data_IF_760937275227
#
_entry.id   IF_760937275227
#
_cell.length_a   1.000
_cell.length_b   1.000
_cell.length_c   1.000
_cell.angle_alpha   90.00
_cell.angle_beta   90.00
_cell.angle_gamma   90.00
#
_symmetry.space_group_name_H-M   'P 1'
#
loop_
_entity.id
_entity.type
_entity.pdbx_description
1 polymer ?
#
# COMPACT_ATOMS: atom_id res chain seq x y z
N UNK A 1 -24.16 -4.85 10.20
CA UNK A 1 -22.86 -4.90 10.01
C UNK A 1 -22.21 -5.62 8.99
N UNK A 2 -21.66 -4.78 7.80
CA UNK A 2 -21.01 -5.39 6.66
C UNK A 2 -19.53 -6.05 6.49
N UNK A 3 -20.02 -7.75 6.34
CA UNK A 3 -17.96 -7.94 6.50
C UNK A 3 -17.59 -8.32 4.80
N UNK A 4 -16.25 -8.52 5.06
CA UNK A 4 -15.80 -8.49 3.74
C UNK A 4 -15.12 -9.61 4.03
N UNK A 5 -14.82 -10.14 2.59
CA UNK A 5 -13.77 -11.00 2.47
C UNK A 5 -12.38 -10.63 2.34
N UNK A 6 -11.24 -11.51 2.83
CA UNK A 6 -10.25 -11.04 2.95
C UNK A 6 -9.01 -10.79 1.75
N UNK A 7 -9.77 -11.87 1.05
CA UNK A 7 -9.24 -12.63 -0.29
C UNK A 7 -9.84 -11.97 -1.74
N UNK A 8 -11.02 -11.89 -1.74
CA UNK A 8 -11.36 -11.18 -3.04
C UNK A 8 -12.52 -9.89 -2.58
N UNK A 9 -12.14 -9.18 -1.48
CA UNK A 9 -13.05 -8.12 -0.81
C UNK A 9 -14.66 -7.65 -1.40
N UNK A 10 -15.38 -9.00 -1.55
CA UNK A 10 -16.75 -9.23 -1.48
C UNK A 10 -17.74 -9.56 -0.34
N UNK A 11 -18.37 -9.18 -0.05
CA UNK A 11 -19.16 -8.87 1.04
C UNK A 11 -19.66 -10.39 1.13
N UNK A 12 -20.31 -10.33 2.81
CA UNK A 12 -19.99 -11.89 3.07
C UNK A 12 -20.81 -11.90 4.15
N UNK A 13 -21.74 -12.83 4.96
CA UNK A 13 -22.04 -12.89 6.25
C UNK A 13 -21.31 -13.24 6.98
N UNK A 14 -21.51 -12.84 8.72
CA UNK A 14 -21.02 -12.50 9.65
C UNK A 14 -20.39 -13.89 10.16
N UNK A 15 -21.11 -15.38 9.68
CA UNK A 15 -20.43 -16.83 10.25
C UNK A 15 -20.44 -17.46 8.91
N UNK A 16 -19.52 -16.53 7.92
CA UNK A 16 -19.11 -17.26 7.01
C UNK A 16 -17.36 -17.98 7.36
N UNK A 17 -17.70 -19.83 6.79
CA UNK A 17 -16.43 -19.90 7.04
C UNK A 17 -15.54 -20.14 5.84
N UNK A 18 -16.02 -20.30 4.94
CA UNK A 18 -15.45 -20.14 3.49
C UNK A 18 -16.21 -19.15 2.59
N UNK A 19 -15.29 -18.39 2.15
CA UNK A 19 -16.18 -17.31 0.82
C UNK A 19 -16.60 -18.37 -0.20
N UNK A 20 -17.73 -17.80 -0.42
CA UNK A 20 -18.66 -18.47 -1.66
C UNK A 20 -18.33 -18.05 -2.83
N UNK A 21 -17.28 -16.95 -3.18
CA UNK A 21 -16.50 -16.34 -4.29
C UNK A 21 -15.19 -17.09 -4.72
N UNK A 22 -14.71 -16.88 -3.66
CA UNK A 22 -12.90 -17.03 -3.86
C UNK A 22 -12.05 -18.49 -2.91
N UNK A 23 -13.56 -19.08 -2.42
CA UNK A 23 -12.95 -20.26 -1.68
C UNK A 23 -11.78 -19.96 -0.60
N UNK A 24 -11.88 -19.03 -0.20
CA UNK A 24 -10.89 -18.59 1.14
C UNK A 24 -11.64 -18.87 2.18
N UNK A 25 -10.94 -19.67 2.75
CA UNK A 25 -10.98 -19.87 4.26
C UNK A 25 -10.64 -18.75 5.31
N UNK A 26 -12.39 -18.08 5.47
CA UNK A 26 -11.74 -16.29 6.44
C UNK A 26 -11.87 -17.00 7.91
N UNK A 27 -12.44 -18.45 8.53
CA UNK A 27 -11.95 -18.53 9.67
C UNK A 27 -10.92 -19.01 10.21
N UNK A 28 -10.04 -19.43 8.97
CA UNK A 28 -8.77 -19.55 9.48
C UNK A 28 -8.08 -18.50 9.71
N UNK A 29 -8.14 -17.74 8.37
CA UNK A 29 -7.48 -16.29 7.98
C UNK A 29 -7.64 -15.14 9.51
N UNK A 30 -9.00 -15.19 10.12
CA UNK A 30 -9.23 -14.65 11.19
C UNK A 30 -8.67 -14.86 12.21
N UNK A 31 -8.16 -16.01 12.38
CA UNK A 31 -7.54 -16.44 13.43
C UNK A 31 -5.92 -16.43 13.27
N UNK A 32 -5.57 -16.72 12.22
CA UNK A 32 -4.41 -17.21 12.08
C UNK A 32 -3.25 -15.73 11.13
N UNK A 33 -4.07 -15.15 10.48
CA UNK A 33 -3.55 -13.92 10.24
C UNK A 33 -2.76 -13.18 10.74
N UNK A 34 -1.29 -12.68 10.30
CA UNK A 34 -0.29 -11.89 11.13
C UNK A 34 -0.78 -10.19 10.78
N UNK A 35 -0.84 -9.40 11.85
CA UNK A 35 -0.80 -8.47 12.05
C UNK A 35 -0.77 -7.46 10.24
N UNK A 36 0.71 -7.80 10.27
CA UNK A 36 0.47 -7.17 8.13
C UNK A 36 -0.18 -7.67 7.57
N UNK A 37 -0.48 -8.77 7.19
CA UNK A 37 -1.62 -9.41 6.46
C UNK A 37 -3.03 -8.67 6.70
N UNK A 38 -3.74 -8.66 7.73
CA UNK A 38 -5.29 -7.72 8.44
C UNK A 38 -4.62 -6.08 7.44
N UNK A 39 -3.85 -5.94 7.56
CA UNK A 39 -3.32 -4.68 7.38
C UNK A 39 -3.09 -4.37 6.14
N UNK A 40 -2.71 -4.86 5.21
CA UNK A 40 -2.52 -5.31 3.62
C UNK A 40 -4.03 -5.25 3.31
N UNK A 41 -4.67 -6.16 3.92
CA UNK A 41 -6.36 -6.50 3.81
C UNK A 41 -7.51 -5.17 3.97
N UNK A 42 -6.85 -4.20 4.81
CA UNK A 42 -7.74 -3.01 4.97
C UNK A 42 -7.54 -2.28 3.82
N UNK A 43 -6.21 -2.05 3.22
CA UNK A 43 -6.28 -1.04 2.26
C UNK A 43 -7.09 -1.19 0.90
N UNK A 44 -8.01 -2.36 0.80
CA UNK A 44 -8.77 -2.53 -0.15
C UNK A 44 -10.41 -1.78 0.56
N UNK A 45 -10.30 -1.12 1.65
CA UNK A 45 -11.51 -0.15 2.55
C UNK A 45 -11.91 0.66 1.36
N UNK A 46 -13.31 0.59 1.55
CA UNK A 46 -13.72 2.27 0.54
C UNK A 46 -13.54 3.10 1.25
N UNK A 47 -13.74 2.82 2.94
CA UNK A 47 -13.40 4.43 3.26
C UNK A 47 -12.00 5.10 3.44
N UNK A 48 -11.68 6.26 3.22
CA UNK A 48 -10.25 6.96 2.85
C UNK A 48 -9.60 6.84 4.43
N UNK A 49 -10.27 7.06 5.27
CA UNK A 49 -9.68 7.38 6.56
C UNK A 49 -8.72 6.18 7.07
N UNK A 50 -9.62 4.44 6.77
CA UNK A 50 -9.27 3.40 6.95
C UNK A 50 -7.71 2.93 6.49
N UNK A 51 -8.03 3.39 4.83
CA UNK A 51 -6.97 3.00 4.44
C UNK A 51 -5.64 3.89 4.37
N UNK A 52 -6.20 5.33 4.47
CA UNK A 52 -4.37 6.03 5.23
C UNK A 52 -4.06 5.27 6.50
N UNK A 53 -4.86 4.95 7.27
CA UNK A 53 -4.51 4.56 8.67
C UNK A 53 -3.72 3.04 8.25
N UNK A 54 -4.22 2.71 7.78
CA UNK A 54 -3.65 1.13 7.37
C UNK A 54 -2.19 1.41 6.10
N UNK A 55 -2.19 2.36 5.31
CA UNK A 55 -1.37 2.55 4.76
C UNK A 55 -0.02 3.18 5.73
N UNK A 56 -0.16 4.36 6.77
CA UNK A 56 0.45 4.70 7.51
C UNK A 56 1.48 3.45 8.83
N UNK A 57 0.40 2.45 9.08
CA UNK A 57 0.95 1.63 9.92
C UNK A 57 1.92 0.73 9.60
N UNK A 58 1.72 0.30 8.01
CA UNK A 58 2.31 -0.82 7.50
C UNK A 58 3.78 -0.25 6.65
N UNK A 59 3.73 1.30 6.93
CA UNK A 59 5.25 2.71 6.90
C UNK A 59 5.60 2.35 8.06
N UNK A 60 5.26 2.41 9.18
CA UNK A 60 5.95 2.28 10.59
C UNK A 60 6.56 0.92 10.97
N UNK A 61 5.89 -0.24 10.16
CA UNK A 61 6.26 -1.40 10.28
C UNK A 61 7.40 -2.04 9.26
N UNK A 62 7.61 -0.87 8.51
CA UNK A 62 8.54 -1.59 7.06
C UNK A 62 8.55 -2.70 6.50
N UNK A 63 6.46 -2.70 6.94
CA UNK A 63 6.41 -3.84 6.06
C UNK A 63 6.66 -4.13 4.41
N UNK A 64 7.70 -4.69 3.73
CA UNK A 64 8.27 -5.08 2.82
C UNK A 64 7.36 -5.28 1.85
N UNK A 65 6.61 -6.40 2.08
CA UNK A 65 5.22 -6.97 1.97
C UNK A 65 3.77 -6.85 1.45
N UNK A 66 3.93 -5.37 1.97
CA UNK A 66 3.29 -4.40 1.43
C UNK A 66 3.03 -3.77 0.43
N UNK A 67 4.48 -3.35 -0.23
CA UNK A 67 4.53 -2.47 -1.28
C UNK A 67 3.95 -2.71 -2.33
N UNK A 68 3.34 -3.96 -2.89
CA UNK A 68 2.59 -4.37 -3.95
C UNK A 68 0.98 -3.58 -3.83
N UNK A 69 0.52 -4.39 -2.46
CA UNK A 69 -0.72 -3.61 -2.27
C UNK A 69 -0.88 -2.14 -2.15
N UNK A 70 0.07 -1.55 -1.69
CA UNK A 70 0.19 0.33 -1.67
C UNK A 70 0.21 1.00 -2.82
N UNK A 71 0.86 0.45 -3.75
CA UNK A 71 1.21 1.02 -5.16
C UNK A 71 -0.18 0.39 -5.88
N UNK A 72 -0.94 -0.60 -5.63
CA UNK A 72 -2.50 -1.29 -6.04
C UNK A 72 -3.45 -0.05 -5.95
N UNK A 73 -3.31 0.24 -4.59
CA UNK A 73 -4.29 1.24 -3.51
C UNK A 73 -3.61 2.58 -4.32
N UNK A 74 -2.71 2.98 -4.72
CA UNK A 74 -2.71 4.67 -5.43
C UNK A 74 -2.76 4.87 -6.92
N UNK A 75 -2.89 3.52 -7.51
CA UNK A 75 -2.73 3.28 -8.82
C UNK A 75 -5.09 3.70 -9.17
N UNK A 76 -5.48 3.01 -8.09
CA UNK A 76 -7.25 2.90 -7.57
C UNK A 76 -7.88 4.01 -7.22
N UNK A 77 -7.13 4.91 -6.62
CA UNK A 77 -7.57 6.37 -5.99
C UNK A 77 -7.11 7.33 -6.42
N UNK A 78 -7.95 8.45 -6.76
CA UNK A 78 -7.16 10.10 -7.29
C UNK A 78 -7.59 10.86 -6.30
N UNK A 79 -7.82 10.53 -4.91
CA UNK A 79 -7.26 10.83 -3.83
C UNK A 79 -6.04 11.15 -3.49
N UNK A 80 -5.91 12.86 -3.34
CA UNK A 80 -4.05 13.27 -3.15
C UNK A 80 -4.12 12.73 -1.27
N UNK A 81 -5.13 12.79 -0.64
CA UNK A 81 -4.80 12.18 0.96
C UNK A 81 -4.42 10.98 0.59
N UNK A 82 -4.58 10.09 -0.03
CA UNK A 82 -5.01 8.88 0.06
C UNK A 82 -3.34 8.35 -0.43
N UNK A 83 -2.99 9.31 -1.71
CA UNK A 83 -1.64 8.88 -2.47
C UNK A 83 -0.98 9.56 -1.59
N UNK A 84 -1.01 10.71 -0.30
CA UNK A 84 0.14 11.05 0.03
C UNK A 84 0.60 9.93 1.65
N UNK A 85 -0.67 9.69 1.77
CA UNK A 85 -0.28 8.57 2.74
C UNK A 85 0.67 7.26 2.40
N UNK A 86 0.17 6.92 1.01
CA UNK A 86 0.74 5.82 0.33
C UNK A 86 2.79 5.93 0.13
N UNK A 87 2.43 7.24 -0.23
CA UNK A 87 4.00 7.55 -0.69
C UNK A 87 4.83 7.59 0.74
N UNK A 88 4.42 8.15 1.81
CA UNK A 88 5.08 8.57 2.91
C UNK A 88 5.37 6.59 3.79
N UNK A 89 4.37 5.99 3.46
CA UNK A 89 4.33 4.86 4.05
C UNK A 89 5.69 3.89 3.02
N UNK A 90 5.33 3.88 1.62
CA UNK A 90 6.62 3.33 0.72
C UNK A 90 7.94 4.35 0.91
N UNK A 91 7.75 5.67 0.99
CA UNK A 91 9.26 5.98 1.60
C UNK A 91 9.79 4.99 2.88
N UNK A 92 8.61 5.14 4.20
CA UNK A 92 9.41 4.33 5.35
C UNK A 92 9.99 3.43 4.76
N UNK A 93 9.52 2.26 4.07
CA UNK A 93 9.37 1.04 3.88
C UNK A 93 10.66 1.28 3.12
N UNK A 94 10.96 1.99 2.42
CA UNK A 94 12.45 2.02 1.55
C UNK A 94 12.87 0.82 0.95
N UNK A 95 11.72 0.42 0.18
CA UNK A 95 11.61 -0.80 -0.55
C UNK A 95 11.77 -0.38 -2.23
N UNK A 96 13.05 -0.53 -3.15
CA UNK A 96 13.61 -0.24 -4.75
C UNK A 96 12.67 -0.13 -5.36
N UNK A 97 11.38 -1.08 -4.61
CA UNK A 97 10.69 -1.42 -6.12
C UNK A 97 9.50 -0.19 -6.04
N UNK A 98 9.32 0.40 -5.38
CA UNK A 98 8.44 1.52 -5.09
C UNK A 98 9.17 3.20 -5.58
N UNK A 99 10.31 2.94 -5.93
CA UNK A 99 11.09 4.05 -6.65
C UNK A 99 10.56 4.81 -7.90
N UNK A 100 10.21 4.22 -8.88
CA UNK A 100 9.51 4.08 -10.43
C UNK A 100 8.42 5.36 -9.61
N UNK A 101 7.80 4.60 -8.93
CA UNK A 101 5.99 5.56 -8.32
C UNK A 101 6.66 6.79 -7.75
N UNK A 102 7.03 6.85 -7.01
CA UNK A 102 7.82 8.33 -6.07
C UNK A 102 8.54 8.91 -7.00
N UNK A 103 9.40 8.74 -8.38
CA UNK A 103 9.81 9.31 -9.06
C UNK A 103 8.31 10.07 -10.35
N UNK A 104 6.95 9.05 -10.52
CA UNK A 104 6.21 9.79 -11.32
C UNK A 104 5.20 10.75 -9.83
N UNK A 105 5.42 10.46 -9.32
CA UNK A 105 4.20 11.29 -8.11
C UNK A 105 5.25 12.56 -8.16
N UNK A 106 7.24 12.91 -7.86
CA UNK A 106 7.34 14.50 -8.10
C UNK A 106 7.12 14.82 -8.99
N UNK A 107 7.09 14.20 -10.48
CA UNK A 107 6.45 14.79 -11.61
C UNK A 107 4.82 15.15 -12.19
N UNK A 108 3.72 14.27 -11.69
CA UNK A 108 2.74 14.45 -11.91
C UNK A 108 1.87 14.54 -10.61
N UNK A 109 1.99 14.36 -9.63
CA UNK A 109 1.16 14.15 -8.59
C UNK A 109 1.29 15.79 -8.15
N UNK A 110 -0.12 15.66 -7.09
CA UNK A 110 -0.35 17.47 -6.58
C UNK A 110 0.64 17.79 -5.92
N UNK A 111 0.27 18.91 -5.54
CA UNK A 111 1.79 19.84 -4.94
C UNK A 111 2.19 19.09 -3.56
N UNK A 112 1.19 18.56 -2.73
CA UNK A 112 1.42 17.68 -1.20
C UNK A 112 1.67 16.14 -1.67
N UNK A 113 1.37 15.48 -2.70
CA UNK A 113 2.15 14.39 -2.97
C UNK A 113 3.75 14.44 -3.66
N UNK A 114 3.89 15.50 -4.72
CA UNK A 114 5.33 15.79 -4.83
C UNK A 114 6.40 16.14 -3.90
N UNK A 115 5.84 17.18 -2.64
CA UNK A 115 6.69 17.25 -1.45
C UNK A 115 6.83 16.13 -0.87
N UNK A 116 6.07 15.06 -0.92
CA UNK A 116 6.07 13.56 -0.01
C UNK A 116 6.92 12.92 -0.73
N UNK A 117 6.82 13.00 -1.73
CA UNK A 117 7.63 11.77 -3.00
C UNK A 117 8.96 11.72 -3.12
N UNK A 118 9.65 13.29 -2.52
CA UNK A 118 10.85 13.90 -2.70
C UNK A 118 11.47 13.91 -1.59
N UNK A 119 10.56 13.75 -0.37
CA UNK A 119 10.93 13.28 0.95
C UNK A 119 11.26 11.72 1.29
N UNK A 120 10.61 11.56 0.52
CA UNK A 120 10.35 10.17 0.20
C UNK A 120 11.49 9.79 -0.63
N UNK A 121 12.06 9.62 -1.80
CA UNK A 121 12.93 9.57 -2.42
C UNK A 121 14.31 9.98 -2.09
N UNK A 122 14.48 10.72 -1.25
CA UNK A 122 15.61 11.57 -0.09
C UNK A 122 16.25 10.25 0.63
N UNK A 123 15.15 8.97 1.24
CA UNK A 123 15.23 8.52 2.03
C UNK A 123 15.98 7.28 1.38
N UNK A 124 15.80 7.26 -0.03
CA UNK A 124 16.20 5.58 -0.82
C UNK A 124 18.00 6.03 -0.98
N UNK A 125 18.81 5.21 -1.16
CA UNK A 125 20.61 5.85 -1.41
C UNK A 125 20.39 6.18 -2.71
N UNK A 126 20.99 7.05 -3.22
CA UNK A 126 21.83 7.70 -4.20
C UNK A 126 22.43 6.71 -5.09
N UNK A 127 21.92 5.91 -6.22
CA UNK A 127 22.18 5.66 -7.37
C UNK A 127 23.54 6.13 -7.56
N UNK A 128 24.61 6.02 -7.16
CA UNK A 128 25.84 6.58 -7.50
C UNK A 128 26.07 6.16 -9.45
N UNK A 129 26.06 6.64 -10.06
CA UNK A 129 26.71 7.12 -11.64
C UNK A 129 27.04 5.38 -12.22
N UNK A 130 26.12 5.05 -12.50
CA UNK A 130 26.21 4.50 -14.21
C UNK A 130 27.17 5.22 -14.96
N UNK A 131 28.17 5.26 -15.08
CA UNK A 131 29.38 5.85 -15.82
C UNK A 131 29.10 5.80 -17.11
N UNK A 132 29.07 7.28 -17.43
CA UNK A 132 29.26 7.76 -18.93
C UNK A 132 30.93 6.96 -19.31
N UNK A 133 30.32 6.08 -20.27
CA UNK A 133 31.57 5.78 -20.84
C UNK A 133 31.37 6.13 -22.11
N UNK A 134 32.67 6.63 -22.43
CA UNK A 134 32.75 7.22 -24.09
C UNK A 134 33.44 6.38 -24.23
N UNK A 135 33.05 5.83 -25.72
CA UNK A 135 33.51 5.19 -27.07
C UNK A 135 32.29 5.42 -28.06
#
# INVERSE_FOLDING_TARGET
MVFFCPGCWREVDAGCRICPSCEMDIARYSRSARYVEKLISALHHLEPQTVRRAAWILGRLKAREAVPALLDLADRTADPYVIESVVEALGEIGDMRARPFLIRCVTQGALRVRRAAERALAQFPREEGGAHGPQ
#
